data_IF_042443289041
#
_entry.id   IF_042443289041
#
_cell.length_a   1.000
_cell.length_b   1.000
_cell.length_c   1.000
_cell.angle_alpha   90.00
_cell.angle_beta   90.00
_cell.angle_gamma   90.00
#
_symmetry.space_group_name_H-M   'P 1'
#
loop_
_entity.id
_entity.type
_entity.pdbx_description
1 polymer ?
#
# COMPACT_ATOMS: atom_id res chain seq x y z
N UNK A 1 5.29 37.08 27.65
CA UNK A 1 6.18 36.84 27.47
C UNK A 1 4.66 35.36 26.71
N UNK A 2 4.70 35.59 26.25
CA UNK A 2 3.25 34.71 25.17
C UNK A 2 4.14 33.27 24.66
N UNK A 3 3.66 32.15 25.19
CA UNK A 3 4.36 31.25 24.80
C UNK A 3 3.65 30.39 23.37
N UNK A 4 3.83 30.61 22.73
CA UNK A 4 3.41 30.24 21.58
C UNK A 4 2.85 28.60 21.41
N UNK A 5 1.39 28.26 21.53
CA UNK A 5 1.28 26.59 21.69
C UNK A 5 2.07 26.05 20.45
N UNK A 6 2.95 25.74 20.06
CA UNK A 6 3.45 24.73 19.03
C UNK A 6 1.88 23.56 18.90
N UNK A 7 0.76 23.77 17.98
CA UNK A 7 0.22 22.69 17.86
C UNK A 7 1.14 21.47 17.54
N UNK A 8 0.63 20.34 17.94
CA UNK A 8 1.53 19.17 17.48
C UNK A 8 1.31 19.08 15.90
N UNK A 9 1.93 19.78 15.00
CA UNK A 9 1.69 19.24 13.27
C UNK A 9 1.29 17.71 13.38
N UNK A 10 -0.14 17.79 13.01
CA UNK A 10 -0.30 15.60 12.72
C UNK A 10 0.35 15.71 11.46
N UNK A 11 0.98 14.52 11.62
CA UNK A 11 1.66 13.44 10.66
C UNK A 11 1.10 14.07 9.16
N UNK A 12 1.32 14.41 8.60
CA UNK A 12 0.67 14.39 7.10
C UNK A 12 -0.18 12.99 6.79
N UNK A 13 0.43 11.73 7.19
CA UNK A 13 0.32 10.32 6.80
C UNK A 13 -1.05 10.30 7.79
N UNK A 14 -1.62 11.00 9.11
CA UNK A 14 -2.89 10.92 9.63
C UNK A 14 -3.70 11.23 8.84
N UNK A 15 -4.07 12.07 8.10
CA UNK A 15 -4.61 12.70 7.11
C UNK A 15 -5.04 11.70 5.78
N UNK A 16 -3.67 10.94 5.39
CA UNK A 16 -3.87 9.85 4.35
C UNK A 16 -4.25 8.68 4.73
N UNK A 17 -4.16 8.89 6.15
CA UNK A 17 -4.55 6.96 6.69
C UNK A 17 -6.18 6.60 6.41
N UNK A 18 -7.45 7.54 6.82
CA UNK A 18 -8.71 7.12 6.05
C UNK A 18 -8.36 6.85 4.48
N UNK A 19 -7.66 8.33 3.97
CA UNK A 19 -7.49 7.81 2.23
C UNK A 19 -7.44 6.75 1.75
N UNK A 20 -6.19 6.26 2.84
CA UNK A 20 -5.86 4.34 2.07
C UNK A 20 -7.01 3.55 2.37
N UNK A 21 -7.74 3.91 3.47
CA UNK A 21 -8.25 2.54 3.89
C UNK A 21 -9.74 2.68 2.91
N UNK A 22 -10.20 3.78 2.42
CA UNK A 22 -11.35 4.19 0.96
C UNK A 22 -11.22 3.79 -0.35
N UNK A 23 -9.78 3.83 -0.39
CA UNK A 23 -8.77 3.66 -1.54
C UNK A 23 -8.49 2.07 -1.80
N UNK A 24 -8.18 0.99 -0.52
CA UNK A 24 -7.91 -0.19 -0.88
C UNK A 24 -8.66 -1.20 -2.05
N UNK A 25 -9.50 -1.26 -2.33
CA UNK A 25 -10.63 -1.72 -3.31
C UNK A 25 -10.48 -1.43 -4.64
N UNK A 26 -9.84 0.13 -4.79
CA UNK A 26 -9.57 0.42 -6.20
C UNK A 26 -8.40 0.04 -6.21
N UNK A 27 -7.35 0.06 -5.62
CA UNK A 27 -6.28 0.02 -5.24
C UNK A 27 -6.08 -1.82 -5.47
N UNK A 28 -6.80 -2.48 -5.21
CA UNK A 28 -6.82 -3.96 -5.28
C UNK A 28 -7.23 -3.93 -6.89
N UNK A 29 -8.15 -3.46 -7.15
CA UNK A 29 -8.36 -3.74 -8.47
C UNK A 29 -7.33 -3.25 -9.53
N UNK A 30 -6.79 -2.18 -9.18
CA UNK A 30 -5.89 -1.59 -10.20
C UNK A 30 -4.43 -2.52 -10.35
N UNK A 31 -4.32 -3.18 -9.61
CA UNK A 31 -2.79 -4.42 -9.02
C UNK A 31 -3.56 -6.17 -9.99
N UNK A 32 -3.49 -6.34 -10.92
CA UNK A 32 -3.48 -7.22 -11.62
C UNK A 32 -3.25 -8.19 -12.11
N UNK A 33 -1.39 -8.38 -11.64
CA UNK A 33 -0.95 -9.77 -11.54
C UNK A 33 -0.07 -9.37 -10.15
N UNK A 34 0.72 -10.54 -9.18
CA UNK A 34 1.30 -10.03 -8.37
C UNK A 34 3.05 -9.41 -8.07
N UNK A 35 3.32 -9.49 -9.69
CA UNK A 35 4.64 -9.26 -9.89
C UNK A 35 4.25 -7.88 -10.02
N UNK A 36 5.21 -6.80 -10.01
CA UNK A 36 6.21 -6.58 -9.06
C UNK A 36 5.27 -6.78 -7.40
N UNK A 37 4.24 -5.77 -7.19
CA UNK A 37 4.04 -5.79 -5.87
C UNK A 37 4.34 -6.97 -5.08
N UNK A 38 4.15 -8.21 -5.21
CA UNK A 38 4.31 -8.68 -3.41
C UNK A 38 6.13 -8.60 -3.64
N UNK A 39 6.92 -8.63 -4.50
CA UNK A 39 8.30 -8.85 -4.20
C UNK A 39 8.85 -7.74 -3.86
N UNK A 40 8.16 -6.06 -4.12
CA UNK A 40 8.68 -4.81 -3.52
C UNK A 40 8.33 -4.73 -2.13
N UNK A 41 7.22 -5.43 -1.42
CA UNK A 41 6.47 -5.48 -0.56
C UNK A 41 7.68 -6.52 0.41
N UNK A 42 7.78 -7.56 0.44
CA UNK A 42 9.04 -8.15 0.86
C UNK A 42 10.04 -7.63 0.96
N UNK A 43 11.31 -7.35 -0.22
CA UNK A 43 12.33 -6.78 -0.47
C UNK A 43 12.31 -5.52 0.92
N UNK A 44 11.43 -4.77 0.95
CA UNK A 44 10.81 -3.35 1.41
C UNK A 44 10.95 -4.07 3.34
N UNK A 45 11.06 -4.91 3.31
CA UNK A 45 10.63 -5.51 4.70
C UNK A 45 8.97 -4.99 5.49
N UNK A 46 8.28 -4.55 3.87
CA UNK A 46 6.95 -3.95 4.72
C UNK A 46 5.96 -5.66 4.63
N UNK A 47 6.24 -6.67 4.06
CA UNK A 47 5.68 -8.10 5.04
C UNK A 47 6.84 -8.79 5.64
N UNK A 48 6.99 -9.47 6.15
CA UNK A 48 7.60 -11.08 6.52
C UNK A 48 7.75 -12.01 5.44
N UNK A 49 8.63 -12.30 5.48
CA UNK A 49 8.98 -14.27 4.66
C UNK A 49 7.95 -14.78 4.71
N UNK A 50 7.23 -14.94 6.02
CA UNK A 50 6.50 -16.25 5.94
C UNK A 50 5.11 -15.43 5.16
N UNK A 51 4.55 -14.02 5.58
CA UNK A 51 3.63 -13.04 4.59
C UNK A 51 3.75 -13.47 2.73
N UNK A 52 4.54 -13.38 2.89
CA UNK A 52 5.06 -13.22 1.41
C UNK A 52 5.08 -14.32 0.27
N UNK A 53 5.19 -15.76 0.87
CA UNK A 53 5.28 -17.43 1.11
C UNK A 53 4.04 -17.71 1.22
N UNK A 54 2.93 -17.13 1.99
CA UNK A 54 1.52 -17.34 2.06
C UNK A 54 0.53 -16.66 0.89
N UNK A 55 1.14 -15.78 0.46
CA UNK A 55 0.51 -14.62 -0.43
C UNK A 55 1.11 -15.24 -1.66
N UNK A 56 1.73 -15.70 -2.12
CA UNK A 56 2.18 -16.53 -3.09
C UNK A 56 1.69 -17.35 -3.46
N UNK A 57 1.77 -18.36 -2.33
CA UNK A 57 0.87 -19.49 -2.43
C UNK A 57 -0.68 -19.11 -2.67
N UNK A 58 -1.15 -17.90 -2.34
CA UNK A 58 -2.81 -17.74 -2.32
C UNK A 58 -2.86 -17.58 -3.65
N UNK A 59 -2.02 -16.82 -4.40
CA UNK A 59 -2.17 -16.67 -5.95
C UNK A 59 -1.84 -17.58 -6.95
N UNK A 60 -1.22 -19.12 -6.34
CA UNK A 60 -1.64 -20.20 -7.20
C UNK A 60 -2.65 -21.16 -7.06
N UNK A 61 -3.22 -20.78 -6.01
CA UNK A 61 -4.54 -21.84 -5.88
C UNK A 61 -5.97 -21.17 -5.85
N UNK A 62 -5.44 -20.31 -7.28
CA UNK A 62 -6.87 -19.49 -7.84
C UNK A 62 -7.21 -18.50 -7.01
N UNK A 63 -7.02 -18.13 -5.59
CA UNK A 63 -7.55 -16.74 -5.36
C UNK A 63 -7.63 -15.89 -6.63
N UNK A 64 -8.13 -15.09 -6.10
CA UNK A 64 -8.44 -13.52 -6.76
C UNK A 64 -7.64 -12.82 -6.77
N UNK A 65 -6.64 -12.36 -7.79
CA UNK A 65 -5.37 -11.37 -7.21
C UNK A 65 -6.05 -10.40 -6.54
N UNK A 66 -6.96 -9.31 -6.73
CA UNK A 66 -7.46 -8.42 -6.14
C UNK A 66 -7.72 -8.71 -4.92
N UNK A 67 -8.25 -10.23 -3.99
CA UNK A 67 -8.13 -10.47 -3.10
C UNK A 67 -6.80 -10.56 -2.13
N UNK A 68 -6.00 -11.07 -2.80
CA UNK A 68 -5.01 -11.52 -2.46
C UNK A 68 -3.95 -9.35 -2.27
N UNK A 69 -4.16 -8.95 -3.02
CA UNK A 69 -3.84 -7.58 -2.44
C UNK A 69 -4.15 -6.88 -2.04
N UNK A 70 -5.41 -6.97 -1.63
CA UNK A 70 -6.74 -6.65 -0.68
C UNK A 70 -5.86 -6.94 0.65
N UNK A 71 -5.68 -8.27 0.93
CA UNK A 71 -4.88 -8.74 2.18
C UNK A 71 -3.82 -8.27 2.67
N UNK A 72 -3.09 -8.12 1.29
CA UNK A 72 -1.88 -7.30 1.34
C UNK A 72 -1.76 -6.22 2.04
N UNK A 73 -2.77 -5.41 1.36
CA UNK A 73 -2.94 -3.50 1.64
C UNK A 73 -3.88 -3.82 3.26
N UNK A 74 -4.51 -4.88 3.83
CA UNK A 74 -4.76 -5.05 5.44
C UNK A 74 -3.49 -4.73 5.88
N UNK A 75 -2.26 -5.45 5.59
CA UNK A 75 -1.10 -5.72 6.74
C UNK A 75 -0.50 -4.37 6.33
N UNK A 76 -0.18 -3.59 5.23
CA UNK A 76 0.16 -2.34 5.27
C UNK A 76 -0.46 -1.39 6.05
N UNK A 77 -1.69 -1.42 6.55
CA UNK A 77 -2.48 -0.45 7.28
C UNK A 77 -2.54 -0.69 8.53
N UNK A 78 -1.87 -1.98 9.15
CA UNK A 78 -1.62 -1.95 10.64
C UNK A 78 -0.15 -1.40 10.62
N UNK A 79 0.77 -0.85 9.44
CA UNK A 79 1.70 -0.55 10.12
C UNK A 79 1.88 1.18 9.04
N UNK A 80 0.95 1.69 8.25
CA UNK A 80 0.86 2.78 7.57
C UNK A 80 1.55 4.16 7.80
N UNK A 81 2.77 4.34 6.84
CA UNK A 81 3.51 5.36 7.15
C UNK A 81 3.89 5.39 5.82
N UNK A 82 4.75 6.49 6.01
CA UNK A 82 5.16 7.15 4.79
C UNK A 82 6.09 6.30 3.30
N UNK A 83 6.66 4.65 4.13
CA UNK A 83 7.37 3.93 3.46
C UNK A 83 6.05 2.78 2.71
N UNK A 84 5.64 2.21 2.97
CA UNK A 84 3.84 2.41 3.00
C UNK A 84 3.10 3.04 1.49
N UNK A 85 3.66 3.91 1.26
CA UNK A 85 2.76 5.01 -0.12
C UNK A 85 3.89 5.11 -0.77
N UNK A 86 5.62 5.03 -0.59
CA UNK A 86 6.65 4.75 -1.29
C UNK A 86 6.53 3.69 -2.65
N UNK A 87 6.16 2.54 -1.71
CA UNK A 87 6.76 1.44 -2.03
C UNK A 87 5.37 1.18 -2.93
N UNK A 88 4.20 1.20 -2.59
CA UNK A 88 3.02 1.26 -3.20
C UNK A 88 2.48 1.64 -4.78
N UNK A 89 3.22 3.53 -4.77
CA UNK A 89 3.36 4.05 -5.82
C UNK A 89 5.11 4.23 -5.98
N UNK A 90 5.58 2.72 -5.80
CA UNK A 90 7.35 2.78 -6.58
C UNK A 90 7.03 3.05 -8.46
N UNK A 91 7.97 3.65 -9.19
CA UNK A 91 8.28 3.62 -10.52
C UNK A 91 7.67 1.72 -10.98
N UNK A 92 8.40 0.87 -10.51
CA UNK A 92 8.42 -0.33 -11.25
C UNK A 92 6.85 -0.95 -11.09
N UNK A 93 6.13 -0.39 -10.05
CA UNK A 93 4.79 -0.67 -9.72
C UNK A 93 3.91 0.45 -10.61
N UNK A 94 4.41 1.31 -10.68
CA UNK A 94 3.23 2.83 -11.69
C UNK A 94 3.52 2.02 -12.87
N UNK A 95 4.67 1.45 -13.26
CA UNK A 95 4.91 0.77 -14.53
C UNK A 95 3.97 -0.28 -14.76
N UNK A 96 4.11 -1.04 -13.98
CA UNK A 96 3.57 -2.13 -13.72
C UNK A 96 2.08 -2.31 -13.95
N UNK A 97 1.54 -1.26 -13.40
CA UNK A 97 0.35 -0.64 -13.01
C UNK A 97 -0.16 0.38 -13.51
N UNK A 98 -0.42 0.69 -14.72
CA UNK A 98 -0.89 2.20 -14.86
C UNK A 98 -2.27 2.56 -14.33
N UNK A 99 -3.09 1.87 -13.62
CA UNK A 99 -4.73 2.17 -13.52
C UNK A 99 -4.17 2.65 -12.05
N UNK A 100 -3.08 2.44 -11.20
CA UNK A 100 -2.69 3.43 -10.15
C UNK A 100 -2.16 4.72 -10.17
N UNK A 101 -1.66 5.36 -11.47
CA UNK A 101 -1.90 6.45 -11.69
C UNK A 101 -2.58 7.69 -11.21
N UNK A 102 -4.19 7.51 -11.00
CA UNK A 102 -5.48 8.24 -10.88
C UNK A 102 -5.38 8.19 -9.74
N UNK A 103 -4.95 6.91 -8.84
CA UNK A 103 -5.15 6.88 -7.49
C UNK A 103 -4.00 7.70 -7.06
N UNK A 104 -2.88 7.35 -7.44
CA UNK A 104 -1.76 8.62 -6.48
C UNK A 104 -2.13 9.95 -6.54
N UNK A 105 -2.51 10.85 -7.82
CA UNK A 105 -3.25 12.05 -8.06
C UNK A 105 -4.40 11.99 -6.62
N UNK A 106 -4.87 11.32 -5.94
CA UNK A 106 -5.39 11.63 -4.90
C UNK A 106 -5.18 11.76 -3.34
N UNK A 107 -3.63 11.07 -3.92
CA UNK A 107 -2.93 11.23 -2.36
C UNK A 107 -2.02 12.36 -2.53
N UNK A 108 -2.08 13.60 -3.64
CA UNK A 108 -1.28 14.86 -3.35
C UNK A 108 -2.08 15.62 -3.33
#
# INVERSE_FOLDING_TARGET
MSAEHKDPKRSPYEALFPHFKRHKVVISNAIKKPFPFLELLHDTELITKKMYDDLKDSCTNLVPIQQVVYRALEELEKRFDQVVLKVLFDPENMKAYPDLKPILKSFE
#
